data_IF_623416572078
#
_entry.id   IF_623416572078
#
_cell.length_a   1.000
_cell.length_b   1.000
_cell.length_c   1.000
_cell.angle_alpha   90.00
_cell.angle_beta   90.00
_cell.angle_gamma   90.00
#
_symmetry.space_group_name_H-M   'P 1'
#
loop_
_entity.id
_entity.type
_entity.pdbx_description
1 polymer ?
#
# COMPACT_ATOMS: atom_id res chain seq x y z
N UNK A 1 0.05 -16.97 7.02
CA UNK A 1 -0.88 -16.99 5.30
C UNK A 1 -0.27 -15.87 4.69
N UNK A 2 -0.57 -15.71 3.36
CA UNK A 2 0.65 -14.96 2.41
C UNK A 2 -0.70 -13.95 2.47
N UNK A 3 -0.24 -12.44 2.53
CA UNK A 3 -1.51 -11.25 2.48
C UNK A 3 -0.92 -11.20 1.30
N UNK A 4 -2.42 -11.43 0.75
CA UNK A 4 -2.26 -11.12 -0.76
C UNK A 4 -2.03 -9.61 -0.67
N UNK A 5 -0.90 -9.21 -1.58
CA UNK A 5 -1.02 -7.75 -1.66
C UNK A 5 -2.08 -6.62 -2.05
N UNK A 6 -2.32 -5.39 -1.70
CA UNK A 6 -3.35 -5.01 -1.69
C UNK A 6 -3.76 -4.37 -3.17
N UNK A 7 -5.03 -4.44 -3.28
CA UNK A 7 -5.23 -4.25 -5.19
C UNK A 7 -6.22 -2.58 -4.74
N UNK A 8 -6.56 -2.74 -4.09
CA UNK A 8 -7.60 -1.19 -3.87
C UNK A 8 -7.26 -0.26 -2.25
N UNK A 9 -8.03 0.59 -2.44
CA UNK A 9 -7.38 1.95 -0.92
C UNK A 9 -7.94 0.79 0.35
N UNK A 10 -9.02 0.39 -0.17
CA UNK A 10 -9.71 -0.44 1.36
C UNK A 10 -8.80 -1.76 1.89
N UNK A 11 -8.68 -2.39 0.80
CA UNK A 11 -7.37 -2.85 1.54
C UNK A 11 -5.88 -2.69 2.05
N UNK A 12 -5.74 -1.65 1.18
CA UNK A 12 -4.24 -0.72 1.75
C UNK A 12 -4.73 -0.39 3.48
N UNK A 13 -5.31 0.27 3.29
CA UNK A 13 -6.34 0.71 5.00
C UNK A 13 -6.30 -0.27 5.45
N UNK A 14 -7.23 -1.06 5.07
CA UNK A 14 -7.25 -2.76 5.90
C UNK A 14 -6.10 -3.26 6.56
N UNK A 15 -5.06 -2.92 5.75
CA UNK A 15 -4.02 -3.39 5.92
C UNK A 15 -2.83 -2.77 7.21
N UNK A 16 -3.38 -1.63 6.97
CA UNK A 16 -2.03 -0.74 8.34
C UNK A 16 -1.49 0.15 7.46
N UNK A 17 -1.82 0.35 5.85
CA UNK A 17 -1.37 0.83 4.88
C UNK A 17 -1.74 2.10 4.12
N UNK A 18 -1.20 3.11 3.81
CA UNK A 18 -1.82 4.41 3.36
C UNK A 18 -1.13 3.79 1.29
N UNK A 19 -2.24 4.91 0.94
CA UNK A 19 -2.06 5.21 -0.60
C UNK A 19 -0.94 6.59 -1.26
N UNK A 20 0.13 6.28 -1.69
CA UNK A 20 1.04 7.25 -2.46
C UNK A 20 0.54 7.69 -3.85
N UNK A 21 0.27 8.80 -3.93
CA UNK A 21 0.78 8.98 -5.53
C UNK A 21 1.37 8.58 -6.59
N UNK A 22 2.94 8.80 -5.86
CA UNK A 22 3.91 8.34 -6.87
C UNK A 22 5.12 7.64 -6.56
N UNK A 23 5.25 7.14 -5.10
CA UNK A 23 6.10 7.08 -4.73
C UNK A 23 6.02 6.58 -3.32
N UNK A 24 6.67 5.83 -2.33
CA UNK A 24 6.43 5.25 -1.36
C UNK A 24 7.90 6.06 0.04
N UNK A 25 7.88 6.36 0.80
CA UNK A 25 8.59 7.38 1.52
C UNK A 25 9.55 6.30 1.85
N UNK A 26 11.30 6.61 2.22
CA UNK A 26 11.98 5.94 2.12
C UNK A 26 11.78 4.90 3.50
N UNK A 27 11.56 5.47 4.63
CA UNK A 27 10.57 5.11 5.60
C UNK A 27 9.77 4.00 5.60
N UNK A 28 8.77 4.01 4.72
CA UNK A 28 7.47 2.88 4.09
C UNK A 28 8.41 2.01 3.34
N UNK A 29 7.59 0.41 3.41
CA UNK A 29 7.67 0.16 1.85
C UNK A 29 6.71 -0.15 1.08
N UNK A 30 6.69 -0.71 -0.08
CA UNK A 30 5.82 -0.85 -1.04
C UNK A 30 5.20 -2.17 -0.34
N UNK A 31 4.03 -2.20 -0.21
CA UNK A 31 3.35 -3.35 0.29
C UNK A 31 2.08 -3.99 -0.81
N UNK A 32 1.43 -3.09 -1.79
CA UNK A 32 1.07 -3.12 -2.77
C UNK A 32 0.97 -1.76 -4.04
N UNK A 33 -0.42 -2.25 -4.07
CA UNK A 33 -0.99 -0.92 -5.08
C UNK A 33 -2.39 -0.79 -4.89
N UNK A 34 -2.70 0.64 -5.02
CA UNK A 34 -4.05 0.98 -4.65
C UNK A 34 -4.88 1.05 -6.49
N UNK A 35 -6.01 1.71 -6.07
CA UNK A 35 -6.76 2.45 -7.34
C UNK A 35 -6.18 3.25 -8.20
N UNK A 36 -5.67 3.42 -9.66
CA UNK A 36 -4.93 4.54 -10.66
C UNK A 36 -3.68 4.64 -10.17
N UNK A 37 -2.93 2.90 -10.23
CA UNK A 37 -1.82 3.09 -10.12
C UNK A 37 -0.73 3.95 -8.83
N UNK A 38 -1.41 3.80 -7.67
CA UNK A 38 -1.19 4.42 -6.20
C UNK A 38 -0.83 3.53 -5.47
N UNK A 39 0.89 3.92 -5.18
CA UNK A 39 1.47 2.80 -3.91
C UNK A 39 0.85 2.42 -2.84
N UNK A 40 0.60 1.03 -2.69
CA UNK A 40 -0.16 0.86 -1.40
C UNK A 40 1.57 0.78 -0.61
N UNK A 41 1.34 1.96 0.45
CA UNK A 41 2.89 2.12 1.88
C UNK A 41 2.48 1.50 2.80
N UNK A 42 3.69 0.83 3.45
CA UNK A 42 3.35 0.45 4.80
C UNK A 42 4.34 0.70 5.63
N UNK A 43 3.96 1.44 7.06
CA UNK A 43 5.24 1.43 7.93
C UNK A 43 5.31 -0.23 8.91
N UNK A 44 6.46 -0.45 8.37
CA UNK A 44 6.72 -1.84 9.41
C UNK A 44 7.03 -1.51 10.87
#
# INVERSE_FOLDING_TARGET
GFMRAPNNEMQCKNAGGFCFMDRCPSDMRLFGRCQQKRPCCMTM
#
